data_IF_939595586373
#
_entry.id   IF_939595586373
#
_cell.length_a   1.000
_cell.length_b   1.000
_cell.length_c   1.000
_cell.angle_alpha   90.00
_cell.angle_beta   90.00
_cell.angle_gamma   90.00
#
_symmetry.space_group_name_H-M   'P 1'
#
loop_
_entity.id
_entity.type
_entity.pdbx_description
1 polymer ?
#
# COMPACT_ATOMS: atom_id res chain seq x y z
N UNK A 1 -18.10 -16.19 11.94
CA UNK A 1 -17.61 -14.55 11.17
C UNK A 1 -17.75 -15.06 9.25
N UNK A 2 -19.10 -14.29 9.14
CA UNK A 2 -18.94 -14.17 7.71
C UNK A 2 -18.42 -13.52 6.82
N UNK A 3 -17.55 -14.02 5.92
CA UNK A 3 -16.43 -13.93 5.23
C UNK A 3 -17.46 -13.54 3.93
N UNK A 4 -17.65 -11.90 3.62
CA UNK A 4 -17.91 -11.40 2.61
C UNK A 4 -16.87 -11.48 1.54
N UNK A 5 -17.10 -12.55 0.35
CA UNK A 5 -16.88 -12.35 -0.48
C UNK A 5 -17.31 -11.57 -1.63
N UNK A 6 -16.19 -10.62 -2.23
CA UNK A 6 -16.74 -9.50 -2.93
C UNK A 6 -16.34 -9.76 -4.43
N UNK A 7 -17.11 -9.83 -5.69
CA UNK A 7 -16.77 -10.69 -6.55
C UNK A 7 -16.84 -9.14 -7.74
N UNK A 8 -15.86 -8.84 -8.34
CA UNK A 8 -15.67 -7.76 -9.24
C UNK A 8 -16.03 -8.43 -10.71
N UNK A 9 -16.96 -8.21 -11.18
CA UNK A 9 -16.48 -8.73 -12.77
C UNK A 9 -15.38 -7.54 -13.84
N UNK A 10 -14.50 -7.12 -14.55
CA UNK A 10 -13.95 -6.18 -14.92
C UNK A 10 -14.68 -6.38 -16.34
N UNK A 11 -15.14 -5.35 -16.65
CA UNK A 11 -15.09 -5.12 -18.27
C UNK A 11 -14.35 -4.88 -19.04
N UNK A 12 -13.40 -5.64 -19.02
CA UNK A 12 -11.91 -4.90 -19.76
C UNK A 12 -11.94 -6.41 -21.14
N UNK A 13 -12.84 -6.83 -21.97
CA UNK A 13 -12.81 -8.04 -22.57
C UNK A 13 -11.35 -8.14 -23.48
N UNK A 14 -11.38 -6.70 -23.74
CA UNK A 14 -10.67 -6.00 -25.42
C UNK A 14 -9.17 -5.68 -25.04
N UNK A 15 -9.01 -5.88 -23.78
CA UNK A 15 -7.67 -5.03 -23.51
C UNK A 15 -6.48 -6.36 -22.96
N UNK A 16 -5.43 -6.18 -22.90
CA UNK A 16 -4.71 -6.85 -22.41
C UNK A 16 -4.72 -7.30 -20.76
N UNK A 17 -4.52 -7.77 -20.28
CA UNK A 17 -4.55 -8.30 -19.14
C UNK A 17 -3.06 -8.77 -18.46
N UNK A 18 -2.65 -7.97 -17.57
CA UNK A 18 -1.48 -8.21 -16.71
C UNK A 18 -1.62 -8.00 -15.37
N UNK A 19 -1.04 -9.26 -15.26
CA UNK A 19 -1.20 -9.57 -13.54
C UNK A 19 0.14 -9.20 -12.68
N UNK A 20 0.26 -8.58 -11.69
CA UNK A 20 1.85 -8.30 -11.02
C UNK A 20 1.51 -8.53 -9.06
N UNK A 21 2.34 -9.00 -8.51
CA UNK A 21 1.86 -9.17 -7.12
C UNK A 21 3.45 -8.36 -6.35
N UNK A 22 3.15 -8.42 -5.44
CA UNK A 22 4.35 -8.62 -4.17
C UNK A 22 5.37 -7.04 -4.78
N UNK A 23 5.01 -6.04 -4.93
CA UNK A 23 5.66 -4.78 -5.39
C UNK A 23 7.01 -4.48 -3.48
N UNK A 24 6.16 -4.44 -2.65
CA UNK A 24 6.84 -4.47 -1.43
C UNK A 24 7.68 -2.69 -1.44
N UNK A 25 6.67 -2.09 -1.68
CA UNK A 25 7.17 -0.72 -2.10
C UNK A 25 8.85 -0.01 -2.85
N UNK A 26 9.00 -1.07 -4.13
CA UNK A 26 10.09 -1.10 -4.79
C UNK A 26 9.72 -0.52 -5.93
N UNK A 27 9.25 0.82 -6.18
CA UNK A 27 8.18 1.73 -7.07
C UNK A 27 9.13 1.78 -7.72
N UNK A 28 10.83 1.93 -8.36
CA UNK A 28 11.40 1.97 -9.38
C UNK A 28 11.75 0.71 -9.95
N UNK A 29 11.45 -0.45 -9.58
CA UNK A 29 11.58 -1.81 -9.82
C UNK A 29 9.64 -1.86 -11.05
N UNK A 30 8.95 -1.96 -9.80
CA UNK A 30 7.68 -1.48 -10.63
C UNK A 30 7.55 -0.97 -11.83
N UNK A 31 8.36 0.30 -11.86
CA UNK A 31 8.21 1.42 -12.92
C UNK A 31 9.00 1.09 -13.84
N UNK A 32 10.20 0.05 -13.72
CA UNK A 32 11.11 -0.54 -14.40
C UNK A 32 10.20 -1.79 -15.21
N UNK A 33 9.24 -2.40 -14.70
CA UNK A 33 8.61 -3.58 -15.07
C UNK A 33 8.11 -3.04 -16.41
N UNK A 34 6.96 -2.35 -16.08
CA UNK A 34 6.07 -1.80 -16.43
C UNK A 34 6.72 -1.27 -17.88
N UNK A 35 7.58 0.05 -17.87
CA UNK A 35 8.32 0.08 -18.97
C UNK A 35 8.55 -1.12 -20.17
N UNK A 36 9.50 -2.08 -19.21
CA UNK A 36 9.86 -3.55 -20.14
C UNK A 36 8.53 -4.35 -20.71
N UNK A 37 7.55 -4.41 -19.73
CA UNK A 37 6.18 -5.05 -21.12
C UNK A 37 5.47 -3.99 -21.73
N UNK A 38 6.06 -2.68 -21.95
CA UNK A 38 5.09 -1.95 -22.65
C UNK A 38 4.19 -1.61 -22.33
N UNK A 39 3.82 -1.30 -21.08
CA UNK A 39 2.30 -0.90 -20.61
C UNK A 39 1.55 0.18 -21.74
N UNK A 40 0.59 0.13 -21.30
CA UNK A 40 -0.04 1.21 -21.79
C UNK A 40 -1.70 1.51 -21.57
N UNK A 41 -2.16 2.55 -20.53
CA UNK A 41 -2.84 2.61 -19.72
C UNK A 41 -4.32 2.54 -20.31
N UNK A 42 -4.46 2.22 -21.63
CA UNK A 42 -5.75 2.63 -22.58
C UNK A 42 -5.74 1.11 -23.52
N UNK A 43 -5.03 0.47 -23.28
CA UNK A 43 -4.94 -1.03 -23.91
C UNK A 43 -4.32 -2.34 -23.32
N UNK A 44 -4.25 -1.75 -21.88
CA UNK A 44 -4.07 -2.64 -20.99
C UNK A 44 -4.92 -2.98 -19.79
N UNK A 45 -5.02 -3.58 -18.98
CA UNK A 45 -5.92 -3.60 -17.40
C UNK A 45 -5.18 -4.38 -16.84
N UNK A 46 -4.56 -3.71 -15.95
CA UNK A 46 -3.79 -3.99 -14.81
C UNK A 46 -4.06 -4.53 -13.20
N UNK A 47 -4.03 -5.99 -12.85
CA UNK A 47 -4.22 -6.51 -11.97
C UNK A 47 -3.09 -6.73 -10.83
N UNK A 48 -3.45 -5.96 -9.55
CA UNK A 48 -2.55 -5.75 -8.40
C UNK A 48 -3.06 -6.83 -7.68
N UNK A 49 -1.94 -8.29 -7.13
CA UNK A 49 -2.52 -9.00 -6.41
C UNK A 49 -2.21 -8.51 -4.48
N UNK A 50 -1.71 -7.55 -4.56
CA UNK A 50 -1.56 -7.13 -3.39
C UNK A 50 0.05 -7.18 -2.73
N UNK A 51 0.48 -6.90 -1.79
CA UNK A 51 1.69 -6.95 -1.03
C UNK A 51 2.59 -5.96 -1.76
N UNK A 52 1.58 -4.43 -1.81
CA UNK A 52 1.90 -3.67 -2.24
C UNK A 52 3.03 -2.65 -1.91
N UNK A 53 3.01 -2.67 -0.31
CA UNK A 53 4.24 -1.79 0.33
C UNK A 53 4.51 -2.60 1.46
N UNK A 54 5.36 -1.79 2.46
CA UNK A 54 5.93 -2.69 3.23
C UNK A 54 7.59 -3.59 2.93
N UNK A 55 8.59 -3.69 3.65
CA UNK A 55 9.99 -3.92 3.56
C UNK A 55 11.13 -3.25 2.02
N UNK A 56 10.17 -2.73 1.47
CA UNK A 56 11.13 -1.71 0.45
C UNK A 56 11.13 -0.31 0.78
N UNK A 57 11.71 -0.07 -0.03
CA UNK A 57 12.69 1.68 0.04
C UNK A 57 11.61 2.43 -0.10
N UNK A 58 10.67 2.68 -0.98
CA UNK A 58 9.46 3.85 -1.15
C UNK A 58 7.75 3.46 -1.03
N UNK A 59 7.96 2.86 0.38
CA UNK A 59 6.24 2.74 0.32
C UNK A 59 5.20 3.81 0.47
N UNK A 60 5.54 4.69 0.52
CA UNK A 60 4.72 6.00 0.82
C UNK A 60 4.26 6.34 -0.87
N UNK A 61 5.13 6.76 -1.47
CA UNK A 61 5.80 6.66 -2.81
C UNK A 61 4.79 5.84 -3.25
N UNK A 62 5.19 4.56 -3.41
CA UNK A 62 4.44 3.38 -4.19
C UNK A 62 3.05 3.08 -4.05
N UNK A 63 2.48 3.58 -2.81
CA UNK A 63 0.93 3.69 -2.58
C UNK A 63 0.50 5.03 -2.75
N UNK A 64 1.15 6.06 -3.25
CA UNK A 64 0.37 7.30 -4.06
C UNK A 64 0.59 7.21 -5.04
N UNK A 65 1.71 6.80 -6.16
CA UNK A 65 2.03 6.04 -7.11
C UNK A 65 0.49 5.05 -7.81
N UNK A 66 0.42 3.93 -6.94
CA UNK A 66 -0.34 3.14 -7.49
C UNK A 66 -2.16 3.66 -7.25
N UNK A 67 -2.10 4.29 -6.20
CA UNK A 67 -3.70 5.57 -5.92
C UNK A 67 -3.74 6.06 -7.14
N UNK A 68 -2.83 6.64 -7.64
CA UNK A 68 -3.33 7.61 -8.72
C UNK A 68 -2.97 6.92 -10.16
N UNK A 69 -2.89 5.74 -10.16
CA UNK A 69 -2.96 4.70 -11.26
C UNK A 69 -4.60 4.10 -11.15
N UNK A 70 -4.81 3.61 -10.14
CA UNK A 70 -6.67 3.20 -9.75
C UNK A 70 -7.12 4.43 -9.95
N UNK A 71 -7.53 5.67 -10.14
CA UNK A 71 -7.76 6.69 -10.32
C UNK A 71 -8.06 7.11 -12.00
N UNK A 72 -6.80 7.03 -12.30
CA UNK A 72 -6.66 7.62 -13.70
C UNK A 72 -7.03 6.46 -15.13
N UNK A 73 -6.67 5.20 -14.63
CA UNK A 73 -6.39 4.26 -15.38
C UNK A 73 -7.65 2.92 -15.04
N UNK A 74 -7.07 1.41 -16.32
CA UNK A 74 -7.57 0.19 -15.70
C UNK A 74 -7.01 -0.12 -14.92
N UNK A 75 -6.54 0.09 -14.06
CA UNK A 75 -5.72 -0.75 -12.37
C UNK A 75 -6.92 -0.88 -11.41
N UNK A 76 -6.71 -2.34 -11.18
CA UNK A 76 -7.19 -3.08 -9.81
C UNK A 76 -6.36 -3.51 -8.51
N UNK A 77 -6.63 -3.62 -7.85
CA UNK A 77 -5.81 -3.78 -6.68
C UNK A 77 -6.65 -4.59 -5.57
N UNK A 78 -5.57 -6.06 -5.46
CA UNK A 78 -6.44 -6.68 -4.07
C UNK A 78 -5.46 -6.32 -3.01
N UNK A 79 -5.87 -6.36 -1.91
CA UNK A 79 -5.31 -6.13 -0.60
C UNK A 79 -4.52 -7.25 -0.04
N UNK A 80 -3.01 -7.61 -0.21
CA UNK A 80 -2.35 -8.24 0.52
C UNK A 80 -1.98 -8.65 1.84
N UNK A 81 -1.32 -9.60 2.39
CA UNK A 81 -1.11 -9.35 3.73
C UNK A 81 -0.50 -8.31 4.83
N UNK A 82 0.56 -7.87 3.65
CA UNK A 82 1.48 -6.62 3.99
C UNK A 82 0.57 -5.28 4.36
N UNK A 83 -0.28 -5.19 3.19
CA UNK A 83 -1.12 -3.75 2.74
C UNK A 83 -2.16 -3.59 3.69
N UNK A 84 -3.17 -5.28 4.76
CA UNK A 84 -4.21 -5.31 5.23
C UNK A 84 -3.20 -4.92 6.95
N UNK A 85 -1.85 -5.53 7.43
CA UNK A 85 -1.37 -5.55 8.38
C UNK A 85 -0.91 -3.79 8.31
N UNK A 86 -0.51 -3.32 7.49
CA UNK A 86 -0.30 -1.67 7.80
C UNK A 86 -1.49 -1.01 8.04
N UNK A 87 -2.29 -1.61 6.99
CA UNK A 87 -4.01 -0.47 7.64
C UNK A 87 -4.16 -0.67 8.93
N UNK A 88 -4.00 -2.01 9.40
CA UNK A 88 -4.93 -2.42 10.77
C UNK A 88 -3.83 -1.87 11.99
N UNK A 89 -2.77 -1.83 11.48
CA UNK A 89 -1.62 -1.44 12.23
C UNK A 89 -2.17 0.30 13.11
N UNK A 90 -2.22 1.08 11.52
CA UNK A 90 -2.66 2.29 11.80
C UNK A 90 -4.37 2.64 12.85
N UNK A 91 -4.86 1.35 12.26
CA UNK A 91 -6.77 1.74 12.96
C UNK A 91 -6.87 0.94 13.85
N UNK A 92 -5.77 -0.48 14.25
CA UNK A 92 -5.98 -0.92 15.68
C UNK A 92 -5.37 -0.33 16.37
N UNK A 93 -6.02 -0.39 17.68
CA UNK A 93 -5.48 0.07 18.99
C UNK A 93 -4.91 -1.15 19.85
N UNK A 94 -4.08 -1.54 19.01
CA UNK A 94 -3.59 -3.01 19.88
C UNK A 94 -1.94 -2.72 19.42
N UNK A 95 -1.55 -1.68 20.19
CA UNK A 95 -0.01 -0.91 20.43
C UNK A 95 1.32 -2.34 20.85
N UNK A 96 0.82 -2.74 21.42
CA UNK A 96 1.51 -4.64 21.47
C UNK A 96 2.30 -5.52 19.86
N UNK A 97 1.16 -5.37 18.95
CA UNK A 97 1.43 -5.83 17.60
C UNK A 97 1.96 -4.40 17.10
N UNK A 98 2.00 -3.75 17.12
CA UNK A 98 2.91 -2.38 16.83
C UNK A 98 3.87 -2.23 16.70
N UNK A 99 4.22 -2.20 18.21
CA UNK A 99 5.35 -2.21 18.84
C UNK A 99 6.08 -3.59 17.93
N UNK A 100 6.21 -4.57 17.95
CA UNK A 100 6.51 -5.91 17.15
C UNK A 100 6.88 -5.64 16.00
N UNK A 101 6.08 -5.18 14.84
CA UNK A 101 5.91 -5.27 13.44
C UNK A 101 7.57 -4.00 13.37
N UNK A 102 7.28 -2.81 14.34
CA UNK A 102 8.09 -1.80 14.40
C UNK A 102 9.57 -1.82 14.75
N UNK A 103 9.94 -2.68 15.42
CA UNK A 103 11.27 -3.25 15.81
C UNK A 103 11.80 -4.30 15.11
N UNK A 104 11.19 -4.74 13.84
CA UNK A 104 11.68 -5.47 13.22
C UNK A 104 12.31 -4.91 12.09
N UNK A 105 11.35 -3.71 11.76
CA UNK A 105 11.32 -3.25 10.23
C UNK A 105 11.77 -1.70 10.73
N UNK A 106 12.75 -1.60 9.67
CA UNK A 106 13.60 -0.48 9.55
C UNK A 106 12.58 0.26 8.62
N UNK A 107 12.39 0.31 8.00
CA UNK A 107 11.57 0.49 6.71
C UNK A 107 10.19 0.11 6.59
N UNK A 108 9.12 0.71 6.88
CA UNK A 108 7.96 0.66 6.84
C UNK A 108 7.12 1.87 6.81
N UNK A 109 5.57 1.86 6.51
CA UNK A 109 4.80 2.80 5.42
C UNK A 109 4.81 3.76 6.68
N UNK A 110 4.82 3.77 8.20
CA UNK A 110 4.15 3.89 8.93
C UNK A 110 5.75 5.11 9.39
N UNK A 111 6.72 4.71 9.19
CA UNK A 111 7.97 5.00 9.41
C UNK A 111 8.16 6.56 8.15
N UNK A 112 7.78 6.06 6.84
CA UNK A 112 8.02 7.04 6.29
C UNK A 112 6.74 8.38 5.86
N UNK A 113 5.83 7.61 6.72
CA UNK A 113 4.39 8.72 7.25
C UNK A 113 5.35 9.61 8.25
N UNK A 114 5.08 8.84 9.31
CA UNK A 114 5.97 9.87 10.34
C UNK A 114 7.39 10.73 9.79
N UNK A 115 8.28 10.49 9.06
CA UNK A 115 9.34 10.80 9.07
C UNK A 115 8.54 12.25 7.40
N UNK A 116 7.33 12.01 7.30
CA UNK A 116 7.21 13.40 6.34
C UNK A 116 6.40 14.58 6.76
N UNK A 117 6.02 13.95 8.13
CA UNK A 117 5.42 15.13 8.79
C UNK A 117 6.33 15.56 10.16
N UNK A 118 7.61 14.94 10.01
CA UNK A 118 8.97 15.14 10.67
C UNK A 118 8.70 14.94 12.18
N UNK A 119 7.79 13.72 12.34
CA UNK A 119 7.57 12.77 13.48
C UNK A 119 8.67 11.82 13.82
N UNK A 120 9.51 12.27 14.90
CA UNK A 120 10.25 10.80 15.00
C UNK A 120 9.79 10.07 15.84
N UNK A 121 9.64 8.44 15.71
CA UNK A 121 9.74 7.57 16.26
C UNK A 121 10.51 7.02 16.75
N UNK A 122 10.47 7.23 18.16
CA UNK A 122 11.81 6.20 19.27
C UNK A 122 11.11 5.19 20.16
N UNK A 123 11.88 4.43 20.83
CA UNK A 123 11.62 3.45 22.10
C UNK A 123 10.34 3.92 22.82
N UNK A 124 10.43 5.26 23.05
CA UNK A 124 10.07 6.12 23.83
C UNK A 124 8.53 6.83 23.16
N UNK A 125 8.51 6.99 22.09
CA UNK A 125 7.20 7.57 21.51
C UNK A 125 5.87 6.62 21.57
N UNK A 126 4.72 7.40 22.41
CA UNK A 126 3.15 7.10 21.96
C UNK A 126 2.78 6.48 21.10
N UNK A 127 2.56 5.45 20.82
CA UNK A 127 2.68 5.19 19.25
C UNK A 127 1.08 5.44 18.84
N UNK A 128 -0.18 5.60 19.99
CA UNK A 128 -1.47 5.75 19.76
C UNK A 128 -1.85 6.98 19.18
N UNK A 129 -0.36 7.94 19.84
CA UNK A 129 -0.80 9.72 19.53
C UNK A 129 -0.55 9.83 17.76
N UNK A 130 0.79 9.08 17.77
CA UNK A 130 1.94 8.69 15.71
C UNK A 130 0.49 8.49 15.31
N UNK A 131 0.01 7.16 15.50
CA UNK A 131 -1.28 6.42 14.78
C UNK A 131 -2.33 7.46 14.84
N UNK A 132 -2.70 9.00 15.73
CA UNK A 132 -3.65 9.32 15.58
C UNK A 132 -3.44 10.31 14.50
N UNK A 133 -2.34 10.78 14.69
CA UNK A 133 -1.70 12.13 14.05
C UNK A 133 -1.88 11.61 12.50
N UNK A 134 -1.33 10.29 12.06
CA UNK A 134 -1.27 9.45 10.57
C UNK A 134 -2.44 9.94 10.33
N UNK A 135 -3.10 9.23 10.80
CA UNK A 135 -4.74 8.73 10.11
C UNK A 135 -4.77 10.05 9.88
N UNK A 136 -5.30 11.22 11.05
CA UNK A 136 -5.85 12.28 10.49
C UNK A 136 -5.33 13.23 8.94
N UNK A 137 -4.07 12.95 9.01
CA UNK A 137 -3.43 13.14 7.25
C UNK A 137 -3.24 12.43 6.45
N UNK A 138 -3.48 10.83 6.64
CA UNK A 138 -3.62 9.80 5.40
C UNK A 138 -4.96 9.60 5.67
N UNK A 139 -5.91 10.36 5.84
CA UNK A 139 -7.24 9.51 5.79
C UNK A 139 -7.51 8.70 4.62
N UNK A 140 -7.34 9.71 3.38
CA UNK A 140 -7.62 9.24 2.42
C UNK A 140 -7.01 8.19 1.63
N UNK A 141 -5.56 8.13 2.03
CA UNK A 141 -4.56 7.61 1.40
C UNK A 141 -5.06 5.74 1.83
N UNK A 142 -5.33 5.71 3.17
CA UNK A 142 -5.08 4.74 3.78
C UNK A 142 -6.82 3.67 3.12
N UNK A 143 -7.72 4.17 2.85
CA UNK A 143 -8.92 3.57 1.87
C UNK A 143 -8.78 3.16 0.60
N UNK A 144 -8.29 1.27 1.14
CA UNK A 144 -7.95 0.26 0.40
C UNK A 144 -9.16 -0.09 -0.30
#
# INVERSE_FOLDING_TARGET
MNRNVVIQKLNSNSKRKIVISDIHGNLDLYIKLLNKIKYHPNKDCLILLGDLIEKGPKNLETLHYIMLQTKTEDVHCIMGNCDFIAKNVLYSYRLDFLKHVLSFRKESLIHEMAKSLNIEITQNSNMSDVCQILRKHYLDELCF
#
